data_IF_737711695272
#
_entry.id   IF_737711695272
#
_cell.length_a   1.000
_cell.length_b   1.000
_cell.length_c   1.000
_cell.angle_alpha   90.00
_cell.angle_beta   90.00
_cell.angle_gamma   90.00
#
_symmetry.space_group_name_H-M   'P 1'
#
loop_
_entity.id
_entity.type
_entity.pdbx_description
1 polymer ?
#
# COMPACT_ATOMS: atom_id res chain seq x y z
N UNK A 1 -2.03 19.31 -2.74
CA UNK A 1 -0.93 18.66 -3.78
C UNK A 1 -1.73 16.83 -3.88
N UNK A 2 -1.98 16.44 -4.89
CA UNK A 2 -2.80 15.10 -4.99
C UNK A 2 -1.35 13.93 -4.78
N UNK A 3 -1.49 12.88 -4.31
CA UNK A 3 -0.38 11.99 -4.10
C UNK A 3 -1.53 10.89 -4.21
N UNK A 4 -0.89 9.50 -5.11
CA UNK A 4 -1.59 8.30 -5.84
C UNK A 4 -0.93 7.15 -6.01
N UNK A 5 -1.53 5.85 -5.54
CA UNK A 5 -0.78 4.46 -5.35
C UNK A 5 -0.88 4.11 -6.97
N UNK A 6 -0.04 3.71 -7.29
CA UNK A 6 0.20 3.52 -8.84
C UNK A 6 -0.82 2.65 -9.48
N UNK A 7 -1.66 1.41 -8.58
CA UNK A 7 -2.84 0.82 -8.82
C UNK A 7 -4.13 1.46 -8.86
N UNK A 8 -4.23 2.62 -8.60
CA UNK A 8 -5.67 3.48 -9.02
C UNK A 8 -5.74 3.26 -9.86
N UNK A 9 -6.93 3.82 -10.84
CA UNK A 9 -7.64 4.14 -11.34
C UNK A 9 -6.77 5.00 -12.46
N UNK A 10 -6.57 4.48 -13.89
CA UNK A 10 -5.98 5.93 -14.94
C UNK A 10 -6.48 7.18 -14.51
N UNK A 11 -7.90 7.33 -14.52
CA UNK A 11 -8.51 8.46 -14.52
C UNK A 11 -8.17 9.04 -12.85
N UNK A 12 -7.34 8.69 -12.03
CA UNK A 12 -7.54 9.02 -10.46
C UNK A 12 -5.62 9.37 -11.34
N UNK A 13 -5.31 8.31 -11.40
CA UNK A 13 -3.31 8.69 -11.63
C UNK A 13 -3.18 10.03 -12.04
N UNK A 14 -4.48 10.56 -13.19
CA UNK A 14 -4.07 11.62 -14.53
C UNK A 14 -4.39 12.75 -13.68
N UNK A 15 -4.70 12.84 -12.62
CA UNK A 15 -4.97 13.82 -11.36
C UNK A 15 -4.17 14.20 -10.80
N UNK A 16 -2.91 12.96 -10.68
CA UNK A 16 -1.91 12.73 -9.66
C UNK A 16 -0.46 14.14 -9.70
N UNK A 17 -0.47 14.96 -9.08
CA UNK A 17 1.03 15.58 -8.11
C UNK A 17 1.97 14.63 -8.39
N UNK A 18 1.53 13.53 -7.88
CA UNK A 18 2.96 12.72 -7.79
C UNK A 18 1.74 11.09 -7.72
N UNK A 19 2.84 9.80 -8.18
CA UNK A 19 2.17 8.66 -8.14
C UNK A 19 3.78 8.33 -7.52
N UNK A 20 3.56 7.00 -6.42
CA UNK A 20 4.31 6.27 -5.97
C UNK A 20 3.50 5.27 -5.18
N UNK A 21 5.05 4.69 -4.38
CA UNK A 21 4.51 3.67 -3.44
C UNK A 21 4.34 4.24 -2.21
N UNK A 22 3.51 3.59 -1.20
CA UNK A 22 3.28 4.10 0.12
C UNK A 22 4.52 4.40 0.70
N UNK A 23 5.66 4.06 1.02
CA UNK A 23 7.06 4.95 1.23
C UNK A 23 7.10 6.17 0.48
N UNK A 24 6.67 6.00 -0.49
CA UNK A 24 7.45 7.23 -1.55
C UNK A 24 6.09 8.55 -1.36
N UNK A 25 5.20 8.20 -0.54
CA UNK A 25 4.08 8.88 -0.58
C UNK A 25 4.34 9.49 0.57
N UNK A 26 4.86 8.85 1.46
CA UNK A 26 5.03 9.16 3.03
C UNK A 26 5.71 10.33 2.86
N UNK A 27 7.18 10.00 1.92
CA UNK A 27 8.47 10.61 2.05
C UNK A 27 7.81 11.71 1.42
N UNK A 28 6.78 11.92 0.40
CA UNK A 28 6.42 12.90 -0.39
C UNK A 28 5.52 14.41 0.36
N UNK A 29 4.80 13.20 1.23
CA UNK A 29 4.05 14.15 2.35
C UNK A 29 5.30 14.66 3.60
N UNK A 30 6.21 14.57 3.40
CA UNK A 30 6.87 15.37 4.44
C UNK A 30 7.58 16.36 3.74
N UNK A 31 8.19 15.86 2.77
CA UNK A 31 9.51 17.28 1.78
C UNK A 31 8.31 17.74 1.20
N UNK A 32 7.30 17.63 0.35
CA UNK A 32 6.77 18.79 -0.81
C UNK A 32 6.44 19.81 0.18
N UNK A 33 6.43 21.18 -0.51
CA UNK A 33 6.14 22.12 -0.45
C UNK A 33 4.48 22.24 -0.13
N UNK A 34 3.81 21.76 0.66
CA UNK A 34 2.43 21.84 0.44
C UNK A 34 1.91 21.69 1.87
N UNK A 35 0.67 22.47 2.33
CA UNK A 35 0.13 22.33 3.22
C UNK A 35 -0.99 21.36 3.68
N UNK A 36 -1.52 21.10 2.47
CA UNK A 36 -2.75 20.18 2.12
C UNK A 36 -2.61 18.91 0.93
N UNK A 37 -2.80 18.06 1.30
CA UNK A 37 -2.77 16.77 0.38
C UNK A 37 -3.58 15.63 0.32
N UNK A 38 -4.75 15.68 -1.14
CA UNK A 38 -5.21 14.83 -1.14
C UNK A 38 -4.60 13.50 -1.27
N UNK A 39 -4.91 12.18 -0.92
CA UNK A 39 -4.02 10.87 -0.51
C UNK A 39 -4.76 9.67 -1.43
N UNK A 40 -4.60 9.57 -2.17
CA UNK A 40 -5.66 8.55 -3.16
C UNK A 40 -4.63 6.88 -2.69
N UNK A 41 -4.70 6.38 -1.46
CA UNK A 41 -3.75 5.31 -1.09
C UNK A 41 -4.70 4.30 0.45
N UNK A 42 -4.40 3.25 1.19
CA UNK A 42 -5.14 2.61 1.86
C UNK A 42 -4.64 3.64 2.96
N UNK A 43 -6.13 3.54 3.75
CA UNK A 43 -6.12 4.26 4.78
C UNK A 43 -5.43 3.97 6.18
N UNK A 44 -4.91 2.92 5.97
CA UNK A 44 -3.97 2.34 7.54
C UNK A 44 -2.67 3.12 7.23
N UNK A 45 -2.10 3.90 5.97
CA UNK A 45 -1.14 4.50 6.25
C UNK A 45 -1.03 6.04 6.69
N UNK A 46 -2.06 6.50 7.05
CA UNK A 46 -2.05 7.79 6.93
C UNK A 46 -1.97 8.58 8.55
N UNK A 47 -1.95 7.10 9.89
CA UNK A 47 -1.03 7.91 10.60
C UNK A 47 0.21 7.75 10.53
N UNK A 48 1.14 7.09 9.57
CA UNK A 48 2.63 7.10 9.40
C UNK A 48 2.82 8.39 8.46
N UNK A 49 2.09 8.87 7.43
CA UNK A 49 2.30 10.32 7.13
C UNK A 49 1.91 11.31 7.70
N UNK A 50 0.99 11.17 9.24
CA UNK A 50 0.88 12.40 9.75
C UNK A 50 1.98 12.51 10.83
N UNK A 51 2.44 11.32 11.27
CA UNK A 51 3.84 11.25 11.92
C UNK A 51 4.80 11.84 11.13
N UNK A 52 4.84 11.47 10.25
CA UNK A 52 6.11 12.00 9.42
C UNK A 52 6.05 13.39 8.62
N UNK A 53 4.50 13.98 8.81
CA UNK A 53 4.51 15.54 8.42
C UNK A 53 3.36 16.00 9.58
N UNK A 54 3.09 16.22 10.86
CA UNK A 54 2.34 16.37 11.55
C UNK A 54 1.70 17.63 11.36
N UNK A 55 1.95 18.96 11.20
CA UNK A 55 1.74 20.13 10.63
C UNK A 55 0.97 20.62 9.32
N UNK A 56 0.86 19.26 8.39
CA UNK A 56 0.20 19.35 7.10
C UNK A 56 -1.20 18.12 6.97
N UNK A 57 -2.27 18.96 6.83
CA UNK A 57 -3.52 18.48 6.10
C UNK A 57 -3.83 17.40 5.38
N UNK A 58 -3.95 16.23 5.78
CA UNK A 58 -4.15 14.98 4.85
C UNK A 58 -5.75 14.76 4.83
N UNK A 59 -5.98 14.77 3.22
CA UNK A 59 -7.38 14.27 3.26
C UNK A 59 -7.30 12.86 2.03
N UNK A 60 -7.82 11.91 2.54
CA UNK A 60 -8.83 10.38 2.18
C UNK A 60 -9.47 10.99 0.53
N UNK A 61 -8.72 10.42 -0.54
CA UNK A 61 -9.18 10.55 -1.46
C UNK A 61 -10.76 10.04 -1.03
N UNK A 62 -12.00 10.16 -2.04
CA UNK A 62 -13.34 9.80 -2.13
C UNK A 62 -13.11 8.54 -2.92
N UNK A 63 -13.84 7.54 -1.99
CA UNK A 63 -13.98 6.05 -2.75
C UNK A 63 -15.24 6.40 -3.36
N UNK A 64 -14.74 5.42 -4.87
CA UNK A 64 -16.28 5.45 -6.11
C UNK A 64 -17.07 4.23 -5.56
N UNK A 65 -17.73 4.35 -4.31
CA UNK A 65 -19.27 3.63 -4.71
C UNK A 65 -18.95 2.53 -3.67
N UNK A 66 -19.93 1.83 -3.25
CA UNK A 66 -20.64 0.88 -2.57
C UNK A 66 -20.28 -0.24 -2.58
N UNK A 67 -18.86 -1.03 -3.12
CA UNK A 67 -18.84 -2.17 -3.52
C UNK A 67 -17.25 -2.60 -2.89
N UNK A 68 -17.13 -3.91 -2.52
CA UNK A 68 -15.55 -4.29 -1.78
C UNK A 68 -14.78 -4.41 -3.41
N UNK A 69 -15.08 -4.03 -4.08
CA UNK A 69 -13.74 -4.01 -5.56
C UNK A 69 -12.58 -2.72 -5.31
N UNK A 70 -11.62 -3.43 -5.62
CA UNK A 70 -10.83 -1.92 -5.42
C UNK A 70 -10.75 -0.99 -6.64
N UNK A 71 -11.91 -0.31 -6.40
CA UNK A 71 -12.27 0.97 -7.54
C UNK A 71 -11.06 2.17 -7.40
N UNK A 72 -10.75 2.64 -6.06
CA UNK A 72 -10.15 3.35 -5.68
C UNK A 72 -8.28 3.56 -5.21
N UNK A 73 -8.12 2.36 -4.47
CA UNK A 73 -7.25 1.61 -3.34
C UNK A 73 -6.96 3.14 -1.79
N UNK A 74 -7.76 3.77 -1.40
CA UNK A 74 -8.57 4.22 -0.43
C UNK A 74 -9.13 3.50 0.77
N UNK A 75 -9.20 2.56 0.16
CA UNK A 75 -9.66 0.96 1.57
C UNK A 75 -9.58 -0.33 0.81
N UNK A 76 -8.77 -1.10 1.17
CA UNK A 76 -8.53 -2.83 0.88
C UNK A 76 -9.44 -3.06 1.99
N UNK A 77 -10.91 -4.10 1.36
CA UNK A 77 -11.25 -4.38 2.25
C UNK A 77 -10.45 -6.06 2.45
N UNK A 78 -9.60 -6.26 1.97
CA UNK A 78 -9.09 -7.51 2.54
C UNK A 78 -8.25 -7.27 3.49
N UNK A 79 -7.80 -5.92 3.27
CA UNK A 79 -6.73 -5.74 4.23
C UNK A 79 -7.20 -5.19 5.78
N UNK A 80 -8.58 -4.83 5.57
CA UNK A 80 -8.99 -4.29 6.90
C UNK A 80 -9.72 -5.39 7.67
N UNK A 81 -9.69 -6.86 6.92
CA UNK A 81 -10.09 -7.68 7.76
C UNK A 81 -9.12 -8.12 8.91
N UNK A 82 -7.74 -7.41 8.94
CA UNK A 82 -7.23 -7.66 10.11
C UNK A 82 -7.41 -6.48 10.81
N UNK A 83 -7.23 -6.74 12.06
CA UNK A 83 -6.77 -6.07 13.31
C UNK A 83 -6.37 -6.42 14.75
N UNK A 84 -5.89 -5.06 15.08
CA UNK A 84 -4.96 -5.58 16.55
C UNK A 84 -5.96 -7.02 17.60
N UNK A 85 -7.06 -7.03 17.25
CA UNK A 85 -7.68 -7.84 18.02
C UNK A 85 -7.35 -9.19 17.48
N UNK A 86 -7.52 -9.58 16.21
CA UNK A 86 -7.19 -10.72 15.51
C UNK A 86 -6.08 -10.64 15.92
N UNK A 87 -5.10 -10.12 15.50
CA UNK A 87 -3.18 -10.34 16.12
C UNK A 87 -3.28 -10.91 17.28
N UNK A 88 -3.51 -10.57 18.33
CA UNK A 88 -3.71 -10.26 19.98
C UNK A 88 -4.73 -11.67 19.94
N UNK A 89 -5.42 -12.09 19.60
CA UNK A 89 -6.09 -13.47 19.70
C UNK A 89 -5.41 -14.79 19.12
N UNK A 90 -4.19 -14.58 17.51
CA UNK A 90 -3.65 -15.52 17.04
C UNK A 90 -2.06 -16.26 17.87
N UNK A 91 -1.62 -14.55 18.57
CA UNK A 91 -0.74 -14.72 19.33
C UNK A 91 -0.59 -15.14 20.85
N UNK A 92 -2.17 -15.13 21.65
CA UNK A 92 -2.76 -16.07 22.56
C UNK A 92 -3.00 -17.48 22.21
N UNK A 93 -3.70 -18.26 20.84
CA UNK A 93 -3.95 -19.50 21.05
C UNK A 93 -3.84 -19.84 19.86
N UNK A 94 -2.68 -19.55 19.28
CA UNK A 94 -2.12 -20.12 18.10
C UNK A 94 -3.33 -20.38 16.59
N UNK A 95 -4.72 -19.58 16.88
CA UNK A 95 -5.76 -20.32 16.00
C UNK A 95 -5.44 -19.59 14.83
N UNK A 96 -6.31 -19.55 13.65
CA UNK A 96 -6.43 -19.40 12.40
C UNK A 96 -5.27 -19.36 11.73
N UNK A 97 -4.54 -20.52 11.94
CA UNK A 97 -3.28 -20.15 10.84
C UNK A 97 -3.60 -21.19 9.29
N UNK A 98 -2.86 -20.01 8.89
CA UNK A 98 -3.06 -20.28 7.07
C UNK A 98 -2.71 -21.57 6.48
N UNK A 99 -3.10 -22.54 6.32
CA UNK A 99 -2.06 -23.89 5.49
C UNK A 99 -2.55 -23.84 4.66
N UNK A 100 -1.68 -23.88 3.50
CA UNK A 100 -1.49 -24.10 1.70
C UNK A 100 -1.00 -25.41 1.38
N UNK A 101 -2.06 -26.24 0.91
CA UNK A 101 -1.56 -27.68 0.54
C UNK A 101 -0.15 -27.68 -0.78
N UNK A 102 0.88 -28.81 0.14
CA UNK A 102 2.27 -28.21 -0.59
C UNK A 102 2.30 -28.36 -1.88
N UNK A 103 1.62 -28.82 -2.82
CA UNK A 103 1.88 -29.01 -4.55
C UNK A 103 1.68 -27.40 -4.31
N UNK A 104 0.51 -27.07 -4.31
CA UNK A 104 0.09 -25.35 -4.38
C UNK A 104 1.84 -24.33 -4.15
N UNK A 105 2.02 -24.62 -2.71
CA UNK A 105 3.69 -24.12 -2.55
C UNK A 105 4.47 -24.17 -2.96
N UNK A 106 4.54 -25.60 -3.91
CA UNK A 106 5.83 -25.58 -4.72
C UNK A 106 5.86 -25.02 -5.67
N UNK A 107 4.62 -25.27 -6.47
CA UNK A 107 4.02 -24.17 -8.03
C UNK A 107 4.47 -22.95 -7.58
N UNK A 108 4.14 -22.62 -6.16
CA UNK A 108 4.18 -20.79 -6.31
C UNK A 108 5.63 -20.19 -5.67
N UNK A 109 6.48 -20.96 -5.34
CA UNK A 109 7.79 -20.82 -4.97
C UNK A 109 8.48 -20.63 -6.58
N UNK A 110 8.62 -21.09 -7.47
CA UNK A 110 9.29 -20.66 -8.55
C UNK A 110 8.63 -19.37 -9.04
N UNK A 111 7.26 -18.88 -8.99
CA UNK A 111 7.20 -17.73 -9.13
C UNK A 111 8.04 -16.61 -8.02
N UNK A 112 7.78 -16.72 -7.00
CA UNK A 112 8.15 -16.04 -5.84
C UNK A 112 9.86 -16.09 -5.94
N UNK A 113 10.34 -17.03 -6.09
CA UNK A 113 11.92 -17.03 -6.44
C UNK A 113 12.40 -15.74 -7.75
N UNK A 114 11.78 -16.30 -8.82
CA UNK A 114 12.01 -15.18 -10.29
C UNK A 114 11.56 -13.72 -9.51
N UNK A 115 10.45 -13.42 -9.08
CA UNK A 115 10.35 -12.16 -8.53
C UNK A 115 11.53 -11.37 -7.76
N UNK A 116 12.00 -12.60 -6.50
CA UNK A 116 13.18 -12.37 -5.72
C UNK A 116 14.48 -11.82 -6.53
N UNK A 117 14.63 -12.64 -7.84
CA UNK A 117 15.96 -12.71 -8.60
C UNK A 117 15.17 -11.23 -9.24
N UNK A 118 14.69 -11.31 -9.81
CA UNK A 118 14.51 -10.13 -10.79
C UNK A 118 14.44 -8.43 -9.64
N UNK A 119 13.83 -8.42 -8.40
CA UNK A 119 14.41 -7.33 -7.63
C UNK A 119 15.83 -7.23 -7.43
N UNK A 120 16.05 -8.41 -6.63
CA UNK A 120 17.66 -8.23 -6.58
C UNK A 120 18.67 -7.46 -7.77
N UNK A 121 18.28 -7.78 -8.71
CA UNK A 121 19.01 -7.09 -10.50
C UNK A 121 18.87 -6.05 -10.59
N UNK A 122 17.46 -5.32 -10.34
CA UNK A 122 17.29 -4.10 -10.63
C UNK A 122 17.84 -3.21 -8.98
N UNK A 123 17.93 -3.37 -8.18
CA UNK A 123 18.80 -2.61 -6.92
C UNK A 123 20.08 -2.79 -7.30
N UNK A 124 21.16 -3.39 -8.30
CA UNK A 124 22.16 -2.84 -8.57
C UNK A 124 22.57 -2.15 -9.76
N UNK A 125 20.84 -1.99 -10.48
CA UNK A 125 21.09 -0.74 -11.73
C UNK A 125 20.48 0.29 -11.69
N UNK A 126 19.78 0.31 -10.01
CA UNK A 126 19.52 2.16 -9.81
C UNK A 126 18.24 2.28 -9.94
N UNK A 127 17.45 1.30 -10.95
CA UNK A 127 15.93 1.01 -10.84
C UNK A 127 14.95 0.80 -10.26
N UNK A 128 15.21 0.66 -8.91
CA UNK A 128 14.74 0.23 -8.24
C UNK A 128 13.93 0.91 -7.17
N UNK A 129 14.24 2.19 -7.15
CA UNK A 129 14.07 3.15 -6.15
C UNK A 129 12.75 4.14 -6.50
N UNK A 130 12.19 3.82 -7.86
CA UNK A 130 11.17 4.48 -8.37
C UNK A 130 9.75 3.95 -8.54
N UNK A 131 9.53 2.58 -8.05
CA UNK A 131 8.32 1.95 -7.95
C UNK A 131 7.40 2.13 -6.73
#
# INVERSE_FOLDING_TARGET
KVLVHPESPSSVIAQADMVGSTTAIIKAVAEMDAKKFIVATDKGIFHKMQEAANNKILIEAPTAGKGATCISCAHCPWMAMNSLRKLLHILETGKNEIIVEKNIINRARGSIEKLLKFTRGNERTGLANDA
#
